data_IF_352094133827
#
_entry.id   IF_352094133827
#
_cell.length_a   1.000
_cell.length_b   1.000
_cell.length_c   1.000
_cell.angle_alpha   90.00
_cell.angle_beta   90.00
_cell.angle_gamma   90.00
#
_symmetry.space_group_name_H-M   'P 1'
#
loop_
_entity.id
_entity.type
_entity.pdbx_description
1 polymer ?
#
# COMPACT_ATOMS: atom_id res chain seq x y z
N UNK A 1 17.03 2.21 12.07
CA UNK A 1 18.42 2.06 11.43
C UNK A 1 18.73 1.16 10.31
N UNK A 2 17.55 0.46 9.97
CA UNK A 2 17.59 -0.55 9.05
C UNK A 2 17.18 0.40 7.64
N UNK A 3 17.31 1.10 7.05
CA UNK A 3 16.39 2.08 6.34
C UNK A 3 17.59 2.64 5.23
N UNK A 4 18.43 3.32 5.77
CA UNK A 4 19.89 3.96 5.28
C UNK A 4 20.83 2.83 4.95
N UNK A 5 21.01 1.55 5.22
CA UNK A 5 21.91 0.32 4.67
C UNK A 5 21.00 -0.33 3.45
N UNK A 6 19.99 -0.13 3.02
CA UNK A 6 19.31 -0.37 1.90
C UNK A 6 19.70 0.60 0.63
N UNK A 7 19.26 2.03 1.17
CA UNK A 7 19.17 3.15 0.47
C UNK A 7 20.77 3.32 -0.41
N UNK A 8 21.99 2.82 0.59
CA UNK A 8 23.21 2.81 -0.12
C UNK A 8 23.35 1.45 -1.30
N UNK A 9 22.78 0.37 -0.92
CA UNK A 9 23.30 -0.60 -1.83
C UNK A 9 22.11 -0.38 -2.74
N UNK A 10 21.03 -0.03 -3.02
CA UNK A 10 20.09 0.73 -4.10
C UNK A 10 20.80 1.79 -4.94
N UNK A 11 21.21 3.10 -4.72
CA UNK A 11 22.32 3.69 -5.12
C UNK A 11 23.01 2.88 -5.64
N UNK A 12 23.75 2.07 -5.60
CA UNK A 12 24.80 1.48 -6.88
C UNK A 12 24.40 0.49 -7.68
N UNK A 13 23.24 0.13 -7.80
CA UNK A 13 22.03 -0.20 -8.98
C UNK A 13 21.97 0.44 -9.76
N UNK A 14 21.76 0.19 -11.11
CA UNK A 14 21.21 1.23 -11.75
C UNK A 14 20.35 0.60 -12.36
N UNK A 15 18.91 1.08 -12.25
CA UNK A 15 16.84 0.56 -11.89
C UNK A 15 16.89 1.85 -13.51
N UNK A 16 16.35 0.66 -14.47
CA UNK A 16 15.87 1.21 -15.43
C UNK A 16 14.34 1.83 -15.02
N UNK A 17 13.51 1.29 -14.42
CA UNK A 17 12.33 1.51 -13.93
C UNK A 17 12.37 1.43 -12.45
N UNK A 18 11.82 3.28 -12.22
CA UNK A 18 11.50 2.87 -10.42
C UNK A 18 9.57 3.23 -10.37
N UNK A 19 9.08 2.33 -9.42
CA UNK A 19 7.61 2.64 -9.45
C UNK A 19 7.46 2.74 -7.68
N UNK A 20 6.64 3.75 -7.74
CA UNK A 20 6.55 4.23 -6.29
C UNK A 20 5.10 4.36 -5.85
N UNK A 21 4.87 3.18 -4.94
CA UNK A 21 3.37 2.51 -4.84
C UNK A 21 3.24 1.39 -4.83
N UNK A 22 2.84 0.02 -4.37
CA UNK A 22 2.79 -1.31 -4.46
C UNK A 22 1.31 -1.65 -4.15
N UNK A 23 0.52 -0.91 -4.74
CA UNK A 23 -0.76 -0.91 -4.71
C UNK A 23 -1.45 -1.89 -6.07
N UNK A 24 -2.22 -2.08 -6.28
CA UNK A 24 -2.69 -2.70 -7.60
C UNK A 24 -2.38 -2.34 -8.80
N UNK A 25 -2.09 -1.26 -8.74
CA UNK A 25 -1.59 -0.41 -10.48
C UNK A 25 0.28 -1.02 -10.15
N UNK A 26 0.27 -0.61 -9.10
CA UNK A 26 2.07 -0.77 -8.86
C UNK A 26 2.25 -1.93 -8.92
N UNK A 27 1.52 -2.94 -8.59
CA UNK A 27 2.11 -4.16 -8.44
C UNK A 27 2.05 -4.92 -10.06
N UNK A 28 0.75 -4.73 -10.39
CA UNK A 28 0.72 -4.94 -12.24
C UNK A 28 1.59 -4.44 -13.00
N UNK A 29 2.40 -3.31 -12.68
CA UNK A 29 3.10 -2.73 -13.99
C UNK A 29 4.87 -3.11 -13.66
N UNK A 30 5.11 -3.24 -12.42
CA UNK A 30 6.08 -4.25 -11.63
C UNK A 30 6.35 -5.52 -12.15
N UNK A 31 5.17 -6.08 -12.50
CA UNK A 31 5.13 -7.68 -12.74
C UNK A 31 5.58 -7.31 -14.28
N UNK A 32 4.51 -6.76 -15.01
CA UNK A 32 4.87 -6.74 -16.48
C UNK A 32 6.02 -5.99 -16.77
N UNK A 33 6.30 -5.72 -16.05
CA UNK A 33 8.24 -4.26 -17.00
C UNK A 33 8.90 -5.75 -16.57
N UNK A 34 9.09 -6.51 -15.30
CA UNK A 34 10.09 -7.54 -14.83
C UNK A 34 10.36 -8.99 -15.62
N UNK A 35 8.99 -8.60 -16.61
CA UNK A 35 9.16 -10.14 -17.70
C UNK A 35 10.65 -9.85 -18.55
N UNK A 36 10.78 -8.51 -19.04
CA UNK A 36 11.74 -8.43 -19.50
C UNK A 36 12.91 -8.49 -18.54
N UNK A 37 13.91 -9.70 -18.65
CA UNK A 37 15.14 -9.93 -18.08
C UNK A 37 16.16 -8.79 -17.84
N UNK A 38 16.11 -7.83 -19.04
CA UNK A 38 17.16 -6.34 -19.60
C UNK A 38 16.59 -5.38 -18.74
N UNK A 39 15.26 -5.39 -17.97
CA UNK A 39 14.60 -4.53 -17.40
C UNK A 39 15.05 -5.04 -15.83
N UNK A 40 16.06 -3.93 -14.89
CA UNK A 40 15.96 -3.34 -13.71
C UNK A 40 15.11 -2.91 -13.12
N UNK A 41 13.46 -3.46 -12.64
CA UNK A 41 12.47 -2.64 -11.77
C UNK A 41 12.97 -2.77 -10.12
N UNK A 42 12.72 -1.43 -9.66
CA UNK A 42 12.61 -1.37 -8.45
C UNK A 42 11.25 -0.80 -7.90
N UNK A 43 10.33 -1.08 -7.02
CA UNK A 43 9.23 -1.20 -6.21
C UNK A 43 9.37 -0.90 -5.42
N UNK A 44 9.03 0.38 -5.44
CA UNK A 44 8.77 1.22 -3.77
C UNK A 44 7.53 1.36 -2.70
N UNK A 45 7.51 0.57 -1.80
CA UNK A 45 6.05 0.93 -1.01
C UNK A 45 6.23 1.29 0.02
N UNK A 46 5.76 2.31 0.85
CA UNK A 46 5.24 2.90 2.10
C UNK A 46 4.80 1.98 3.54
N UNK A 47 4.67 1.11 2.91
CA UNK A 47 3.85 -0.09 4.51
C UNK A 47 4.90 -1.32 4.26
N UNK A 48 4.10 -1.81 5.72
CA UNK A 48 4.96 -3.26 5.17
C UNK A 48 4.55 -4.25 4.49
N UNK A 49 5.17 -5.16 4.48
CA UNK A 49 4.63 -6.28 4.31
C UNK A 49 2.74 -7.09 4.19
N UNK A 50 2.26 -7.49 3.65
CA UNK A 50 0.85 -7.93 3.94
C UNK A 50 0.54 -9.25 4.11
N UNK A 51 1.46 -9.47 5.15
CA UNK A 51 1.49 -10.98 5.90
C UNK A 51 0.55 -10.74 7.61
N UNK A 52 0.11 -9.85 7.76
CA UNK A 52 -0.56 -9.84 8.58
C UNK A 52 -2.02 -10.62 8.88
N UNK A 53 -2.14 -10.90 9.93
CA UNK A 53 -3.30 -11.83 10.14
C UNK A 53 -4.49 -11.31 10.12
N UNK A 54 -4.67 -9.83 10.14
CA UNK A 54 -5.94 -9.04 9.90
C UNK A 54 -5.91 -8.87 8.85
N UNK A 55 -5.05 -8.75 7.59
CA UNK A 55 -5.19 -8.69 5.99
C UNK A 55 -5.79 -9.82 5.28
N UNK A 56 -5.77 -11.17 6.50
CA UNK A 56 -6.08 -12.38 5.74
C UNK A 56 -7.26 -12.66 6.21
N UNK A 57 -7.99 -11.86 7.31
CA UNK A 57 -8.98 -12.38 7.62
C UNK A 57 -10.11 -11.36 6.90
N UNK A 58 -11.25 -12.00 6.44
CA UNK A 58 -12.40 -10.95 5.65
C UNK A 58 -12.97 -10.41 6.67
N UNK A 59 -13.32 -10.82 8.14
CA UNK A 59 -14.13 -10.21 9.35
C UNK A 59 -13.21 -9.23 10.04
N UNK A 60 -12.46 -8.70 9.77
CA UNK A 60 -10.93 -7.66 10.35
C UNK A 60 -11.50 -6.61 9.57
N UNK A 61 -12.16 -6.22 8.66
CA UNK A 61 -11.78 -5.08 7.86
C UNK A 61 -12.08 -3.80 8.74
N UNK A 62 -12.82 -3.94 9.60
CA UNK A 62 -13.33 -2.69 10.89
C UNK A 62 -11.98 -2.49 11.54
N UNK A 63 -11.27 -3.56 11.71
CA UNK A 63 -10.16 -3.69 12.45
C UNK A 63 -9.15 -2.89 11.47
N UNK A 64 -8.69 -3.35 10.63
CA UNK A 64 -7.89 -2.72 9.49
C UNK A 64 -8.07 -1.25 9.32
N UNK A 65 -9.50 -0.87 9.30
CA UNK A 65 -9.54 0.62 8.88
C UNK A 65 -8.83 1.74 9.81
N UNK A 66 -8.85 0.88 11.42
CA UNK A 66 -8.30 1.67 12.70
C UNK A 66 -6.67 1.24 12.45
N UNK A 67 -6.40 0.48 11.77
CA UNK A 67 -4.82 0.09 12.18
C UNK A 67 -4.31 1.38 11.24
N UNK A 68 -3.50 2.33 12.18
CA UNK A 68 -2.58 3.02 11.99
C UNK A 68 -1.28 3.04 10.89
N UNK A 69 -0.51 1.42 11.24
CA UNK A 69 0.15 0.63 10.40
C UNK A 69 -0.35 0.23 9.33
N UNK A 70 -1.21 0.26 9.19
CA UNK A 70 -1.83 -0.65 7.64
C UNK A 70 -2.35 0.24 6.81
N UNK A 71 -2.91 1.90 7.38
CA UNK A 71 -3.62 2.54 6.21
C UNK A 71 -3.09 4.06 6.55
N UNK A 72 -3.13 4.97 5.84
CA UNK A 72 -3.37 6.16 5.63
C UNK A 72 -3.91 7.28 6.86
N UNK A 73 -5.11 6.81 7.09
CA UNK A 73 -5.42 7.51 8.19
C UNK A 73 -6.37 8.42 7.71
N UNK A 74 -6.74 8.76 6.19
CA UNK A 74 -7.31 9.84 5.77
C UNK A 74 -8.14 10.46 6.31
N UNK A 75 -8.81 11.39 6.66
CA UNK A 75 -9.80 12.17 7.28
C UNK A 75 -10.28 12.66 6.17
N UNK A 76 -11.89 13.16 5.74
CA UNK A 76 -12.49 14.56 4.82
C UNK A 76 -12.26 15.43 6.03
N UNK A 77 -12.36 17.00 5.41
CA UNK A 77 -13.26 17.86 6.06
C UNK A 77 -14.56 18.04 6.60
N UNK A 78 -14.82 18.31 7.46
CA UNK A 78 -16.23 18.73 7.91
C UNK A 78 -17.29 18.77 6.83
N UNK A 79 -17.90 18.01 6.80
CA UNK A 79 -18.73 17.72 5.85
C UNK A 79 -20.27 18.42 6.42
N UNK A 80 -20.49 19.90 5.92
CA UNK A 80 -21.76 20.80 5.92
C UNK A 80 -23.48 20.05 5.91
N UNK A 81 -23.29 19.10 4.80
CA UNK A 81 -24.54 18.17 4.29
C UNK A 81 -24.53 16.88 5.27
N UNK A 82 -23.68 17.02 6.26
CA UNK A 82 -23.88 15.51 7.03
C UNK A 82 -23.53 15.87 8.42
N UNK A 83 -23.89 16.96 8.80
CA UNK A 83 -24.20 16.93 10.46
C UNK A 83 -22.40 17.66 10.27
N UNK A 84 -22.08 18.41 10.07
CA UNK A 84 -20.53 18.92 10.10
C UNK A 84 -19.57 17.40 10.64
N UNK A 85 -19.60 16.45 10.32
CA UNK A 85 -19.24 14.94 10.82
C UNK A 85 -17.97 14.83 9.53
N UNK A 86 -16.90 14.70 9.94
CA UNK A 86 -15.35 13.66 9.28
C UNK A 86 -16.05 12.59 8.84
N UNK A 87 -15.63 12.13 7.60
CA UNK A 87 -15.75 11.03 6.88
C UNK A 87 -14.51 10.05 6.53
N UNK A 88 -14.00 9.04 7.07
CA UNK A 88 -13.10 7.91 7.15
C UNK A 88 -12.69 7.46 5.59
N UNK A 89 -11.74 8.01 5.66
CA UNK A 89 -11.47 7.37 3.67
C UNK A 89 -10.12 6.11 4.00
N UNK A 90 -11.02 5.42 4.44
CA UNK A 90 -9.49 4.32 4.65
C UNK A 90 -8.79 3.57 3.05
N UNK A 91 -7.45 4.09 3.68
CA UNK A 91 -6.65 3.47 2.29
C UNK A 91 -5.44 2.74 2.94
N UNK A 92 -4.97 1.42 1.90
CA UNK A 92 -4.13 0.78 2.28
C UNK A 92 -2.66 1.12 2.15
N UNK A 93 -2.08 0.91 3.53
CA UNK A 93 -0.45 1.39 3.30
C UNK A 93 0.37 0.46 3.58
N UNK A 94 0.49 -0.90 2.26
CA UNK A 94 1.44 -2.06 2.42
C UNK A 94 0.83 -2.64 0.97
N UNK A 95 1.98 -3.58 0.93
CA UNK A 95 2.09 -4.61 -0.22
C UNK A 95 0.52 -4.57 -0.93
N UNK A 96 0.17 -4.38 -2.09
CA UNK A 96 -1.05 -4.46 -2.46
C UNK A 96 -1.59 -3.14 -2.48
N UNK A 97 -1.45 -2.40 -1.52
CA UNK A 97 -2.54 -1.15 -1.06
C UNK A 97 -3.48 -1.12 -0.56
N UNK A 98 -4.84 -0.87 -0.95
CA UNK A 98 -6.21 -0.71 -0.70
C UNK A 98 -6.52 -2.15 -0.62
N UNK A 99 -6.19 -2.76 -2.34
CA UNK A 99 -6.43 -4.10 -2.49
C UNK A 99 -6.51 -5.13 -1.67
N UNK A 100 -5.13 -4.98 -0.78
CA UNK A 100 -5.12 -6.31 0.45
C UNK A 100 -6.02 -5.52 1.61
N UNK A 101 -6.26 -4.55 1.92
CA UNK A 101 -6.86 -4.04 3.35
C UNK A 101 -8.51 -3.80 3.09
N UNK A 102 -8.76 -4.10 1.55
CA UNK A 102 -10.04 -4.19 1.77
C UNK A 102 -10.81 -5.08 1.74
N UNK A 103 -12.36 -5.21 2.83
CA UNK A 103 -12.71 -5.71 3.11
C UNK A 103 -13.48 -6.46 1.97
N UNK A 104 -13.19 -7.82 1.87
CA UNK A 104 -13.60 -8.29 0.81
C UNK A 104 -15.36 -8.65 1.06
N UNK A 105 -16.08 -8.01 0.71
CA UNK A 105 -17.92 -8.66 0.85
C UNK A 105 -17.61 -9.62 0.03
N UNK A 106 -18.10 -10.60 0.07
CA UNK A 106 -18.98 -11.75 -0.77
C UNK A 106 -20.25 -11.07 -0.76
N UNK A 107 -20.55 -10.76 -1.88
CA UNK A 107 -21.87 -10.59 -2.13
C UNK A 107 -22.38 -11.60 -3.06
#
# INVERSE_FOLDING_TARGET
MAIICRITHILMNKFKYIIIGAGSAGCALANRLSKDKNNQVLLIEAGPKDNSAKIKMPLSASSLFKDKKLGWGYESIKQSNLNNRYINSPRGKTLGGSSSTNGNGIH
#
